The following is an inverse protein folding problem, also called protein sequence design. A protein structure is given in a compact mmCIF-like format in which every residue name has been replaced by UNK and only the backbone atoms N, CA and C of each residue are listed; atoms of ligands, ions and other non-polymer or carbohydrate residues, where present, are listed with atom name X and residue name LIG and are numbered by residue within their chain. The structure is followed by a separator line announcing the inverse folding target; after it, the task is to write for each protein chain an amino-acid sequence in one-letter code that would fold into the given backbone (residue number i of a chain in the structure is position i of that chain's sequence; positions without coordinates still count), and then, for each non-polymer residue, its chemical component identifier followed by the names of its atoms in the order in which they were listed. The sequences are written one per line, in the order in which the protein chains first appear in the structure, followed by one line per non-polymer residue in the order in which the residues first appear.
data_IF_828975089449
#
_entry.id   IF_828975089449
#
_cell.length_a   1.000
_cell.length_b   1.000
_cell.length_c   1.000
_cell.angle_alpha   90.00
_cell.angle_beta   90.00
_cell.angle_gamma   90.00
#
_symmetry.space_group_name_H-M   'P 1'
#
loop_
_entity.id
_entity.type
_entity.pdbx_description
1 polymer ?
#
# COMPACT_ATOMS: atom_id res chain seq x y z
N UNK A 1 -20.30 1.49 16.04
CA UNK A 1 -19.49 1.93 17.73
C UNK A 1 -18.76 0.94 18.07
N UNK A 2 -17.73 1.43 17.96
CA UNK A 2 -15.97 0.55 17.95
C UNK A 2 -15.89 0.65 19.79
N UNK A 3 -15.97 -0.27 20.34
CA UNK A 3 -15.38 -0.20 21.56
C UNK A 3 -14.57 -0.64 21.67
N UNK A 4 -13.43 0.34 22.20
CA UNK A 4 -11.93 0.71 22.51
C UNK A 4 -11.77 -0.53 23.25
N UNK A 5 -10.76 -1.86 22.82
CA UNK A 5 -10.42 -2.87 23.65
C UNK A 5 -9.10 -2.93 24.50
N UNK A 6 -9.24 -2.37 25.27
CA UNK A 6 -7.36 -2.25 26.62
C UNK A 6 -7.52 -3.77 27.30
N UNK A 7 -6.25 -4.35 27.03
CA UNK A 7 -5.98 -5.18 28.17
C UNK A 7 -4.53 -4.91 28.68
N UNK A 8 -4.45 -5.04 29.88
CA UNK A 8 -3.55 -4.61 30.80
C UNK A 8 -2.62 -5.94 31.21
N UNK A 9 -1.22 -6.20 30.56
CA UNK A 9 -0.41 -7.20 32.03
C UNK A 9 0.29 -6.91 32.86
N UNK A 10 0.29 -7.44 33.66
CA UNK A 10 0.74 -6.60 34.90
C UNK A 10 2.18 -7.54 35.22
N UNK A 11 2.36 -8.69 34.78
CA UNK A 11 3.51 -8.96 35.04
C UNK A 11 4.85 -8.58 34.48
N UNK A 12 4.48 -7.99 32.69
CA UNK A 12 5.51 -7.35 31.93
C UNK A 12 5.55 -5.77 31.56
N UNK A 13 4.35 -4.96 32.46
CA UNK A 13 3.83 -3.65 32.48
C UNK A 13 3.45 -3.22 31.28
N UNK A 14 2.62 -4.12 30.17
CA UNK A 14 2.67 -3.90 28.89
C UNK A 14 0.86 -3.66 28.78
N UNK A 15 0.87 -2.29 28.13
CA UNK A 15 -0.75 -2.18 27.86
C UNK A 15 -1.17 -1.99 26.33
N UNK A 16 -1.98 -3.37 26.11
CA UNK A 16 -2.30 -3.41 24.28
C UNK A 16 -3.54 -2.74 24.26
N UNK A 17 -3.58 -1.79 23.17
CA UNK A 17 -4.48 -0.53 23.05
C UNK A 17 -5.09 -1.38 21.90
N UNK A 18 -6.38 -1.19 21.33
CA UNK A 18 -6.97 -1.67 20.31
C UNK A 18 -7.56 -0.51 19.64
N UNK A 19 -6.69 0.65 18.48
CA UNK A 19 -7.70 1.87 18.07
C UNK A 19 -7.97 1.77 17.01
N UNK A 20 -9.35 1.93 17.00
CA UNK A 20 -10.38 1.96 15.81
C UNK A 20 -10.10 3.18 15.22
N UNK A 21 -9.02 3.13 13.71
CA UNK A 21 -8.86 4.82 13.45
C UNK A 21 -9.73 4.81 11.83
N UNK A 22 -10.20 5.58 11.25
CA UNK A 22 -10.54 5.50 10.03
C UNK A 22 -9.57 6.42 9.24
N UNK A 23 -8.63 5.95 8.20
CA UNK A 23 -7.99 6.48 7.36
C UNK A 23 -8.22 7.31 6.20
N UNK A 24 -8.45 8.03 5.82
CA UNK A 24 -8.44 8.19 4.47
C UNK A 24 -7.47 8.42 3.77
N UNK A 25 -7.26 8.46 2.53
CA UNK A 25 -6.22 8.43 1.58
C UNK A 25 -6.62 9.90 0.72
N UNK A 26 -6.43 11.02 0.88
CA UNK A 26 -6.87 12.59 0.45
C UNK A 26 -6.56 12.61 -1.84
N UNK A 27 -5.47 11.41 -1.98
CA UNK A 27 -5.67 11.68 -3.35
C UNK A 27 -7.12 10.38 -4.08
N UNK A 28 -7.53 9.97 -3.02
CA UNK A 28 -8.51 8.62 -3.65
C UNK A 28 -10.09 9.48 -3.27
N UNK A 29 -10.42 9.79 -4.34
CA UNK A 29 -12.07 10.29 -3.48
C UNK A 29 -12.81 9.06 -3.36
N UNK A 30 -13.62 9.34 -1.95
CA UNK A 30 -14.53 8.34 -1.74
C UNK A 30 -13.89 7.06 -0.92
N UNK A 31 -12.53 7.14 -0.84
CA UNK A 31 -11.90 6.20 0.01
C UNK A 31 -11.86 6.26 1.63
N UNK A 32 -12.18 5.18 2.23
CA UNK A 32 -12.42 4.84 3.31
C UNK A 32 -12.35 3.43 4.08
N UNK A 33 -10.71 3.81 4.84
CA UNK A 33 -10.57 2.26 5.41
C UNK A 33 -10.81 2.23 6.89
N UNK A 34 -11.65 1.45 7.36
CA UNK A 34 -11.87 1.16 9.08
C UNK A 34 -10.64 0.55 9.40
N UNK A 35 -9.97 0.40 10.09
CA UNK A 35 -8.45 -0.50 10.27
C UNK A 35 -8.63 -0.08 11.87
N UNK A 36 -7.73 -1.62 12.32
CA UNK A 36 -7.90 -1.95 13.38
C UNK A 36 -6.47 -1.97 13.65
N UNK A 37 -5.94 -1.00 14.75
CA UNK A 37 -4.39 -0.75 15.31
C UNK A 37 -4.15 -1.52 16.59
N UNK A 38 -3.08 -2.55 16.87
CA UNK A 38 -3.01 -3.06 18.22
C UNK A 38 -1.28 -2.50 18.75
N UNK A 39 -1.68 -1.85 19.44
CA UNK A 39 -0.42 -0.91 20.14
C UNK A 39 0.16 -1.41 21.52
N UNK A 40 0.83 -1.99 21.10
CA UNK A 40 2.06 -2.19 22.72
C UNK A 40 2.27 -1.23 23.56
N UNK A 41 2.20 -0.58 24.11
CA UNK A 41 2.52 0.09 24.99
C UNK A 41 3.67 -0.18 26.42
N UNK A 42 4.61 -0.08 26.25
CA UNK A 42 5.25 0.08 28.02
C UNK A 42 5.63 0.76 28.40
N UNK A 43 4.82 0.60 29.83
CA UNK A 43 4.88 1.17 30.60
C UNK A 43 5.90 1.63 32.47
N UNK A 44 6.35 1.98 32.36
CA UNK A 44 7.36 2.59 33.52
C UNK A 44 6.70 2.70 34.53
N UNK A 45 6.71 2.11 35.96
CA UNK A 45 6.14 2.96 37.33
C UNK A 45 7.30 4.06 37.45
N UNK A 46 6.59 4.94 38.10
CA UNK A 46 7.52 5.93 38.87
C UNK A 46 7.88 5.77 40.21
N UNK A 47 8.83 5.60 41.01
CA UNK A 47 9.08 5.09 42.28
C UNK A 47 8.16 6.44 43.55
N UNK A 48 7.98 6.30 44.37
CA UNK A 48 7.61 7.29 44.50
C UNK A 48 7.94 8.36 45.36
N UNK A 49 9.60 8.24 45.94
CA UNK A 49 10.80 9.24 45.74
C UNK A 49 11.01 9.83 44.77
N UNK A 50 10.69 9.88 43.38
CA UNK A 50 11.21 10.60 42.62
C UNK A 50 10.00 11.83 42.31
N UNK A 51 9.24 11.39 42.36
CA UNK A 51 7.79 12.14 42.79
C UNK A 51 7.76 13.78 43.06
N UNK A 52 8.38 13.47 44.85
CA UNK A 52 9.21 14.20 45.98
C UNK A 52 10.21 15.12 45.18
N UNK A 53 10.80 14.52 44.49
CA UNK A 53 11.93 15.28 44.21
C UNK A 53 11.61 16.17 42.77
N UNK A 54 10.63 15.97 41.88
CA UNK A 54 10.21 16.65 40.90
C UNK A 54 9.42 17.60 41.19
N UNK A 55 8.82 17.64 42.51
CA UNK A 55 8.10 19.06 42.37
C UNK A 55 9.04 20.29 42.55
N UNK A 56 9.12 21.17 42.10
CA UNK A 56 10.02 22.25 42.13
C UNK A 56 8.72 23.15 42.42
N UNK A 57 8.60 24.42 42.90
CA UNK A 57 7.93 25.06 43.94
C UNK A 57 6.64 25.41 43.17
N UNK A 58 5.70 25.25 43.32
CA UNK A 58 4.63 25.57 43.12
C UNK A 58 4.25 26.47 41.90
N UNK A 59 4.05 25.55 40.75
CA UNK A 59 3.24 26.61 39.53
C UNK A 59 1.89 25.94 39.34
N UNK A 60 1.78 27.51 38.94
CA UNK A 60 -0.30 26.49 38.69
C UNK A 60 -1.10 25.96 38.04
N UNK A 61 -1.44 25.71 38.69
CA UNK A 61 -2.63 23.97 38.18
C UNK A 61 -3.17 24.79 37.03
N UNK A 62 -2.62 24.42 36.05
CA UNK A 62 -4.05 24.32 34.90
C UNK A 62 -4.68 22.78 34.38
N UNK A 63 -5.69 22.61 35.68
CA UNK A 63 -6.58 21.30 35.31
C UNK A 63 -7.80 21.54 34.57
N UNK A 64 -7.99 20.91 33.34
CA UNK A 64 -9.16 20.12 33.29
C UNK A 64 -9.14 18.67 32.98
N UNK A 65 -10.22 18.37 34.20
CA UNK A 65 -11.18 17.10 33.67
C UNK A 65 -11.06 15.84 34.54
N UNK A 66 -12.26 16.30 35.66
CA UNK A 66 -12.62 14.76 36.16
C UNK A 66 -12.70 15.04 38.07
N UNK A 67 -13.73 15.67 38.75
CA UNK A 67 -14.10 15.32 40.04
C UNK A 67 -14.40 13.95 40.11
N UNK A 68 -13.84 13.53 41.90
CA UNK A 68 -14.43 14.08 42.95
C UNK A 68 -14.29 13.41 44.54
N UNK A 69 -14.27 14.02 45.36
CA UNK A 69 -14.10 14.00 46.87
C UNK A 69 -14.81 13.36 47.79
N UNK A 70 -14.32 12.62 48.49
CA UNK A 70 -14.80 12.35 50.27
C UNK A 70 -13.85 12.12 51.08
N UNK A 71 -13.66 13.27 52.39
CA UNK A 71 -13.30 13.56 53.65
C UNK A 71 -12.66 12.10 54.18
N UNK A 72 -11.62 12.22 54.78
CA UNK A 72 -11.25 11.19 56.05
C UNK A 72 -9.82 11.10 56.64
N UNK A 73 -9.20 11.70 57.54
CA UNK A 73 -8.15 11.78 57.86
C UNK A 73 -7.87 10.36 57.84
N UNK A 74 -5.96 10.25 57.58
CA UNK A 74 -5.55 9.21 57.94
C UNK A 74 -5.10 7.92 56.59
N UNK A 75 -4.27 8.56 56.19
CA UNK A 75 -3.87 7.29 54.88
C UNK A 75 -2.01 8.66 54.29
N UNK A 76 -1.11 8.71 55.08
CA UNK A 76 0.39 8.17 54.19
C UNK A 76 0.56 6.96 53.92
N UNK A 77 -0.31 5.80 53.42
CA UNK A 77 0.06 4.80 52.84
C UNK A 77 -0.08 4.29 51.62
N UNK A 78 -1.34 5.16 50.35
CA UNK A 78 -1.42 4.70 49.35
C UNK A 78 -1.37 5.63 48.32
N UNK A 79 -0.30 6.48 48.16
CA UNK A 79 0.26 6.86 46.93
C UNK A 79 -0.23 6.39 45.82
N UNK A 80 -1.06 6.24 45.18
CA UNK A 80 -1.32 5.08 43.77
C UNK A 80 0.10 6.14 42.57
N UNK A 81 0.32 4.57 42.27
CA UNK A 81 1.89 4.61 41.56
C UNK A 81 1.23 5.16 40.07
N UNK A 82 2.39 6.36 39.42
CA UNK A 82 1.99 6.85 38.36
C UNK A 82 3.03 6.07 37.43
N UNK A 83 2.16 5.58 36.44
CA UNK A 83 2.87 4.75 35.13
C UNK A 83 2.82 6.06 34.02
N UNK A 84 4.31 5.85 33.56
CA UNK A 84 4.25 6.65 32.48
C UNK A 84 4.72 5.96 31.12
N UNK A 85 4.37 6.27 29.80
CA UNK A 85 4.29 5.58 28.82
C UNK A 85 6.31 5.56 28.62
N UNK A 86 6.51 4.42 28.33
CA UNK A 86 8.30 4.42 28.20
C UNK A 86 8.28 3.70 26.69
N UNK A 87 7.29 2.94 26.02
CA UNK A 87 7.81 2.53 24.76
C UNK A 87 6.61 2.61 24.37
N UNK A 88 6.39 2.75 23.07
CA UNK A 88 5.23 2.57 22.08
C UNK A 88 5.39 1.63 20.71
N UNK A 89 4.81 0.56 20.65
CA UNK A 89 5.36 -0.63 19.42
C UNK A 89 4.07 -0.94 18.81
N UNK A 90 3.60 -0.48 17.29
CA UNK A 90 2.99 -0.04 16.65
C UNK A 90 2.64 -1.59 16.05
N UNK A 91 1.49 -2.70 16.16
CA UNK A 91 1.93 -4.16 15.32
C UNK A 91 0.98 -3.61 13.93
N UNK A 92 1.19 -3.27 12.98
CA UNK A 92 1.08 -3.22 11.68
C UNK A 92 0.95 -4.76 10.91
N UNK A 93 0.03 -4.66 10.60
CA UNK A 93 -0.17 -6.07 9.95
C UNK A 93 -0.01 -5.75 8.23
N UNK A 94 0.85 -5.67 7.51
CA UNK A 94 1.08 -5.49 6.31
C UNK A 94 0.09 -6.32 5.53
N UNK A 95 -0.39 -7.46 5.49
CA UNK A 95 -1.61 -7.61 5.36
C UNK A 95 -2.80 -7.10 4.55
N UNK A 96 -3.24 -6.04 5.45
CA UNK A 96 -4.13 -5.09 5.47
C UNK A 96 -3.98 -3.84 4.10
N UNK A 97 -2.35 -3.55 4.51
CA UNK A 97 -1.98 -2.82 3.30
C UNK A 97 -2.19 -2.99 1.95
N UNK A 98 -1.81 -4.42 1.70
CA UNK A 98 -2.05 -5.53 0.21
C UNK A 98 -3.44 -5.46 0.23
N UNK A 99 -4.65 -5.35 1.40
CA UNK A 99 -5.80 -5.43 0.68
C UNK A 99 -6.07 -4.19 0.19
N UNK A 100 -5.67 -2.86 0.61
CA UNK A 100 -5.90 -1.52 0.18
C UNK A 100 -5.13 -1.06 -1.34
N UNK A 101 -3.80 -1.56 -1.94
CA UNK A 101 -3.68 -1.91 -3.04
C UNK A 101 -4.04 -2.42 -3.44
N UNK A 102 -4.55 -3.62 -3.81
CA UNK A 102 -5.51 -4.33 -4.49
C UNK A 102 -6.61 -4.18 -5.28
N UNK A 103 -7.50 -3.49 -4.50
CA UNK A 103 -8.60 -3.09 -5.58
C UNK A 103 -8.63 -1.92 -6.51
N UNK A 104 -7.59 -1.38 -6.41
CA UNK A 104 -7.04 -0.31 -7.57
C UNK A 104 -6.07 -0.63 -8.19
N UNK A 105 -4.88 -1.04 -7.59
CA UNK A 105 -4.05 -1.53 -8.69
C UNK A 105 -4.17 -2.66 -9.43
N UNK A 106 -4.87 -3.47 -9.23
CA UNK A 106 -5.41 -4.97 -10.09
C UNK A 106 -6.05 -4.09 -11.27
N UNK A 107 -6.95 -3.59 -11.32
CA UNK A 107 -7.57 -2.98 -12.67
C UNK A 107 -6.79 -1.74 -13.56
N UNK A 108 -5.98 -1.01 -12.59
CA UNK A 108 -4.98 -0.50 -12.70
C UNK A 108 -3.71 -0.73 -13.66
N UNK A 109 -3.14 -1.81 -13.32
CA UNK A 109 -2.06 -2.92 -13.74
C UNK A 109 -2.57 -3.70 -15.05
N UNK A 110 -3.72 -4.30 -14.98
CA UNK A 110 -4.61 -4.71 -15.87
C UNK A 110 -4.93 -3.67 -17.35
N UNK A 111 -5.67 -2.35 -16.80
CA UNK A 111 -5.41 -1.42 -18.13
C UNK A 111 -4.44 -0.98 -18.26
N UNK A 112 -3.53 -1.09 -18.07
CA UNK A 112 -1.86 -0.58 -18.20
C UNK A 112 -1.52 -1.23 -19.02
N UNK A 113 -1.09 -2.50 -18.89
CA UNK A 113 -0.91 -4.10 -19.60
C UNK A 113 -1.75 -4.04 -20.95
N UNK A 114 -2.93 -3.68 -20.89
CA UNK A 114 -3.90 -3.53 -22.03
C UNK A 114 -3.33 -2.38 -23.03
N UNK A 115 -3.08 -1.87 -22.62
CA UNK A 115 -2.42 -0.17 -23.47
C UNK A 115 -1.04 -0.79 -24.11
N UNK A 116 -0.49 -1.23 -23.27
CA UNK A 116 1.15 -1.45 -23.45
C UNK A 116 1.02 -2.71 -24.59
N UNK A 117 0.08 -3.85 -24.45
CA UNK A 117 -0.15 -4.60 -25.53
C UNK A 117 -0.60 -3.91 -26.75
N UNK A 118 -1.50 -3.28 -26.68
CA UNK A 118 -2.15 -2.73 -27.78
C UNK A 118 -1.18 -1.53 -28.56
N UNK A 119 -0.71 -1.01 -27.84
CA UNK A 119 0.79 0.16 -28.57
C UNK A 119 1.69 -1.22 -28.86
N UNK A 120 2.48 -2.06 -28.49
CA UNK A 120 3.33 -2.77 -28.91
C UNK A 120 2.25 -3.50 -30.28
N UNK A 121 1.37 -4.30 -30.56
CA UNK A 121 0.89 -4.12 -31.73
C UNK A 121 0.38 -3.47 -32.71
N UNK A 122 0.51 -2.26 -32.78
CA UNK A 122 0.53 -0.66 -33.46
C UNK A 122 1.82 -0.92 -33.91
N UNK A 123 2.55 -0.86 -32.88
CA UNK A 123 4.12 -0.11 -33.45
C UNK A 123 4.92 -1.51 -34.17
N UNK A 124 4.54 -2.73 -34.39
CA UNK A 124 4.84 -3.88 -34.82
C UNK A 124 4.39 -3.57 -35.96
N UNK A 125 2.72 -3.62 -36.71
CA UNK A 125 2.03 -3.63 -37.48
C UNK A 125 2.10 -3.08 -38.40
N UNK A 126 2.31 -1.45 -37.98
CA UNK A 126 2.80 -0.11 -39.00
C UNK A 126 3.97 -0.67 -39.45
N UNK A 127 5.22 -0.77 -38.99
CA UNK A 127 6.61 -1.26 -39.68
C UNK A 127 6.70 -2.18 -40.51
N UNK A 128 6.09 -3.65 -40.52
CA UNK A 128 5.67 -4.33 -41.20
C UNK A 128 4.72 -3.97 -42.25
N UNK A 129 3.86 -3.42 -42.10
CA UNK A 129 3.25 -2.79 -43.25
C UNK A 129 3.51 -1.62 -44.05
N UNK A 130 4.22 -0.94 -43.63
CA UNK A 130 5.03 -0.31 -44.48
C UNK A 130 6.71 -0.88 -45.48
N UNK A 131 6.85 -1.99 -44.96
CA UNK A 131 7.95 -2.25 -45.31
C UNK A 131 7.14 -3.03 -46.45
N UNK A 132 6.24 -3.93 -46.42
CA UNK A 132 5.21 -4.91 -47.60
C UNK A 132 5.00 -4.12 -48.21
N UNK A 133 4.47 -2.78 -48.14
CA UNK A 133 3.98 -1.73 -49.46
C UNK A 133 5.09 -1.28 -50.50
N UNK A 134 6.55 -2.10 -49.64
CA UNK A 134 7.41 -2.02 -51.18
C UNK A 134 7.25 -2.55 -52.32
N UNK A 135 7.01 -1.53 -53.80
CA UNK A 135 6.65 -2.68 -54.25
C UNK A 135 8.11 -4.12 -54.78
N UNK A 136 7.19 -5.14 -55.26
CA UNK A 136 7.85 -6.28 -55.39
C UNK A 136 8.12 -6.16 -56.87
N UNK A 137 8.64 -5.37 -57.87
CA UNK A 137 8.60 -5.45 -58.57
C UNK A 137 9.50 -5.07 -59.43
N UNK A 138 10.20 -6.20 -58.90
CA UNK A 138 11.59 -6.51 -59.94
C UNK A 138 12.21 -8.14 -60.03
N UNK A 139 11.51 -9.26 -60.14
CA UNK A 139 11.91 -10.52 -60.27
C UNK A 139 10.58 -11.56 -61.08
N UNK A 140 11.06 -11.28 -62.43
CA UNK A 140 9.96 -12.00 -63.75
C UNK A 140 10.63 -11.68 -64.73
N UNK A 141 11.63 -11.34 -65.67
CA UNK A 141 11.84 -11.57 -66.44
C UNK A 141 13.21 -12.45 -67.03
N UNK A 142 13.61 -13.61 -66.81
CA UNK A 142 14.76 -14.78 -67.62
C UNK A 142 14.44 -15.80 -67.57
N UNK A 143 13.15 -16.43 -68.02
CA UNK A 143 13.11 -17.34 -68.21
C UNK A 143 12.09 -17.74 -69.45
N UNK A 144 12.88 -18.53 -70.30
CA UNK A 144 12.66 -19.60 -71.37
C UNK A 144 11.81 -18.30 -72.77
N UNK A 145 13.07 -18.21 -73.60
CA UNK A 145 13.06 -18.32 -75.34
C UNK A 145 14.06 -19.48 -75.70
N UNK A 146 13.19 -20.82 -75.47
CA UNK A 146 13.59 -21.89 -76.49
C UNK A 146 12.46 -22.58 -76.78
N UNK A 147 12.44 -21.80 -77.78
CA UNK A 147 11.15 -22.13 -79.09
C UNK A 147 11.80 -23.07 -79.93
N UNK A 148 11.53 -24.38 -79.80
CA UNK A 148 11.61 -25.39 -80.98
C UNK A 148 10.54 -25.23 -82.20
N UNK A 149 10.29 -24.99 -83.12
CA UNK A 149 9.10 -25.19 -84.02
C UNK A 149 9.55 -25.57 -85.56
N UNK A 150 9.23 -27.05 -85.73
CA UNK A 150 9.21 -28.06 -86.70
C UNK A 150 8.62 -27.23 -88.04
N UNK A 151 9.17 -27.67 -89.40
CA UNK A 151 8.26 -27.89 -90.63
C UNK A 151 8.54 -26.61 -91.63
N UNK A 152 8.93 -26.55 -92.70
CA UNK A 152 8.94 -27.55 -93.80
C UNK A 152 9.22 -26.88 -95.05
N UNK A 153 9.33 -27.54 -96.75
CA UNK A 153 9.56 -28.59 -96.79
C UNK A 153 10.35 -29.18 -98.24
N UNK A 154 10.12 -30.09 -98.40
CA UNK A 154 11.30 -30.85 -99.54
C UNK A 154 10.06 -30.70 -100.92
N UNK A 155 10.98 -31.01 -102.03
CA UNK A 155 10.43 -31.11 -103.33
C UNK A 155 10.35 -30.01 -104.24
N UNK A 156 10.42 -29.91 -105.64
CA UNK A 156 10.57 -31.01 -105.98
C UNK A 156 11.67 -30.34 -107.61
N UNK A 157 11.79 -31.73 -108.35
CA UNK A 157 13.28 -31.20 -109.71
C UNK A 157 14.46 -31.68 -109.31
#
# INVERSE_FOLDING_TARGET
MATDEKAYDKRNNILYLAICQRFAIWFIPFYSANVRLVTEVHLLRQPPHSAAAASGPPREQEATHGQQETNGAGDMAAVKPRYFIAKQEDHYQVDEYLRFVLPVVGPLAWTAWQLISSLICVLLTLPLFVLDRTPKWKQGKHVSTSASHDCAPVEPE
#
